data_IF_008236135195
#
_entry.id   IF_008236135195
#
_cell.length_a   1.000
_cell.length_b   1.000
_cell.length_c   1.000
_cell.angle_alpha   90.00
_cell.angle_beta   90.00
_cell.angle_gamma   90.00
#
_symmetry.space_group_name_H-M   'P 1'
#
loop_
_entity.id
_entity.type
_entity.pdbx_description
1 polymer ?
#
# COMPACT_ATOMS: atom_id res chain seq x y z
N UNK A 1 5.80 -6.76 -12.59
CA UNK A 1 5.63 -5.51 -13.12
C UNK A 1 5.96 -4.29 -11.98
N UNK A 2 6.81 -3.03 -11.80
CA UNK A 2 6.68 -2.26 -10.61
C UNK A 2 6.34 -0.57 -11.32
N UNK A 3 5.23 0.03 -11.11
CA UNK A 3 5.39 1.22 -11.44
C UNK A 3 5.12 1.98 -10.48
N UNK A 4 5.27 3.19 -10.76
CA UNK A 4 5.39 4.49 -9.97
C UNK A 4 3.99 5.32 -10.24
N UNK A 5 2.88 5.98 -9.30
CA UNK A 5 1.72 6.44 -10.09
C UNK A 5 1.80 7.89 -9.23
N UNK A 6 0.76 8.67 -9.32
CA UNK A 6 0.61 9.68 -8.63
C UNK A 6 -0.94 9.83 -8.37
N UNK A 7 -1.85 10.29 -7.32
CA UNK A 7 -3.18 10.85 -7.66
C UNK A 7 -3.29 11.50 -6.99
N UNK A 8 -3.36 12.79 -7.00
CA UNK A 8 -3.85 14.31 -6.25
C UNK A 8 -1.99 14.15 -5.50
N UNK A 9 -2.23 14.64 -3.99
CA UNK A 9 -0.90 14.52 -3.33
C UNK A 9 -0.59 13.23 -3.06
N UNK A 10 -0.80 12.04 -2.97
CA UNK A 10 -0.56 10.60 -2.95
C UNK A 10 0.33 9.68 -4.05
N UNK A 11 1.82 9.97 -3.79
CA UNK A 11 3.03 9.02 -4.46
C UNK A 11 2.68 7.84 -4.24
N UNK A 12 2.74 6.84 -5.17
CA UNK A 12 2.55 5.11 -4.41
C UNK A 12 3.12 4.46 -5.56
N UNK A 13 4.03 3.08 -5.27
CA UNK A 13 3.93 1.89 -6.37
C UNK A 13 2.99 0.89 -6.32
N UNK A 14 3.05 1.17 -7.94
CA UNK A 14 1.74 -0.23 -8.08
C UNK A 14 2.33 -1.58 -8.03
N UNK A 15 2.15 -2.85 -7.84
CA UNK A 15 2.77 -3.90 -8.01
C UNK A 15 1.51 -4.78 -8.66
N UNK A 16 1.87 -4.62 -9.73
CA UNK A 16 1.31 -5.96 -10.59
C UNK A 16 1.00 -7.53 -9.91
N UNK A 17 0.03 -8.33 -9.91
CA UNK A 17 0.38 -9.24 -9.20
C UNK A 17 -0.41 -10.52 -10.43
N UNK A 18 -0.79 -11.63 -10.49
CA UNK A 18 -1.10 -12.60 -11.33
C UNK A 18 -2.84 -11.87 -11.87
N UNK A 19 -3.48 -11.44 -11.13
CA UNK A 19 -4.71 -10.73 -11.44
C UNK A 19 -4.70 -9.64 -10.46
N UNK A 20 -5.14 -8.37 -11.08
CA UNK A 20 -4.92 -7.28 -9.99
C UNK A 20 -3.66 -6.39 -9.54
N UNK A 21 -4.15 -5.87 -8.80
CA UNK A 21 -2.98 -4.54 -8.41
C UNK A 21 -3.33 -4.53 -7.01
N UNK A 22 -1.60 -4.39 -6.10
CA UNK A 22 -1.72 -3.76 -5.15
C UNK A 22 -0.73 -2.63 -4.84
N UNK A 23 -1.24 -1.66 -4.35
CA UNK A 23 -0.68 -0.36 -4.31
C UNK A 23 0.06 -0.23 -3.01
N UNK A 24 0.92 1.01 -2.66
CA UNK A 24 1.68 1.16 -1.57
C UNK A 24 2.31 2.20 -1.39
N UNK A 25 1.74 3.00 -0.90
CA UNK A 25 2.29 4.32 -0.05
C UNK A 25 3.18 4.39 0.82
N UNK A 26 4.55 4.92 0.72
CA UNK A 26 5.34 5.70 2.09
C UNK A 26 5.24 7.16 2.18
N UNK A 27 5.52 7.59 3.00
CA UNK A 27 5.75 8.40 3.37
C UNK A 27 5.26 8.94 5.06
N UNK A 28 5.27 10.55 5.49
CA UNK A 28 5.55 10.92 6.66
C UNK A 28 4.48 10.70 7.54
N UNK A 29 4.30 9.97 8.91
CA UNK A 29 3.16 9.49 9.63
C UNK A 29 2.22 9.86 9.71
N UNK A 30 2.90 11.69 9.90
CA UNK A 30 1.97 12.47 10.40
C UNK A 30 0.55 12.34 8.88
N UNK A 31 0.67 11.88 7.94
CA UNK A 31 0.04 11.23 6.55
C UNK A 31 -0.78 10.13 6.44
N UNK A 32 -1.78 10.54 6.17
CA UNK A 32 -2.92 9.39 5.44
C UNK A 32 -3.60 9.59 4.36
N UNK A 33 -2.99 8.59 3.19
CA UNK A 33 -3.47 8.80 1.87
C UNK A 33 -4.79 8.78 1.27
N UNK A 34 -5.95 8.40 2.77
CA UNK A 34 -6.80 8.64 2.45
C UNK A 34 -7.82 9.65 2.74
N UNK A 35 -6.62 11.03 3.11
CA UNK A 35 -7.34 12.83 3.20
C UNK A 35 -6.98 13.19 1.75
N UNK A 36 -7.70 14.20 1.80
CA UNK A 36 -7.77 15.14 0.63
C UNK A 36 -6.60 15.69 0.41
N UNK A 37 -5.81 16.08 1.59
CA UNK A 37 -4.39 16.86 1.19
C UNK A 37 -3.42 16.58 2.23
N UNK A 38 -2.22 16.68 1.85
CA UNK A 38 -0.95 16.49 2.94
C UNK A 38 -1.32 17.27 3.57
N UNK A 39 -0.89 17.10 4.70
CA UNK A 39 0.18 17.97 6.03
C UNK A 39 1.19 18.31 5.26
N UNK A 40 1.02 19.74 6.67
CA UNK A 40 2.28 20.76 5.91
C UNK A 40 3.09 20.72 6.77
N UNK A 41 3.37 19.90 7.92
CA UNK A 41 4.22 19.08 8.78
C UNK A 41 4.94 18.02 8.76
N UNK A 42 5.84 18.19 9.18
CA UNK A 42 6.62 16.83 8.89
C UNK A 42 7.16 15.75 10.48
N UNK A 43 6.87 15.23 10.66
CA UNK A 43 7.75 14.52 11.58
C UNK A 43 8.65 13.98 11.64
N UNK A 44 9.09 13.48 10.37
CA UNK A 44 10.52 12.83 10.25
C UNK A 44 10.10 11.40 10.99
N UNK A 45 9.04 10.85 10.38
CA UNK A 45 8.73 9.75 10.92
C UNK A 45 7.89 8.96 9.84
N UNK A 46 8.32 7.36 9.82
CA UNK A 46 7.90 6.83 8.35
C UNK A 46 6.47 6.06 8.72
N UNK A 47 5.04 6.17 7.48
CA UNK A 47 4.20 4.84 7.52
C UNK A 47 3.97 4.58 6.16
N UNK A 48 3.85 3.32 6.35
CA UNK A 48 3.20 2.54 5.34
C UNK A 48 2.00 2.09 5.31
N UNK A 49 1.74 2.26 4.02
CA UNK A 49 0.18 1.90 3.79
C UNK A 49 -0.34 1.13 2.27
N UNK A 50 -1.53 0.05 2.45
CA UNK A 50 -1.16 -0.85 0.96
C UNK A 50 -2.77 -0.51 0.97
N UNK A 51 -3.66 -0.80 -0.53
CA UNK A 51 -4.66 -0.93 -0.68
C UNK A 51 -4.86 -2.23 -2.48
N UNK A 52 -5.24 -2.84 -2.36
CA UNK A 52 -6.15 -3.75 -3.30
C UNK A 52 -7.06 -2.79 -4.32
N UNK A 53 -6.42 -2.90 -5.55
CA UNK A 53 -6.66 -1.80 -6.76
C UNK A 53 -7.21 -0.49 -6.24
N UNK A 54 -8.63 -0.39 -5.86
CA UNK A 54 -9.06 1.41 -5.81
C UNK A 54 -9.58 1.32 -4.22
N UNK A 55 -9.30 0.59 -3.49
CA UNK A 55 -9.76 0.19 -2.68
C UNK A 55 -9.29 1.71 -1.92
N UNK A 56 -9.53 1.24 -0.01
CA UNK A 56 -9.09 2.35 0.70
C UNK A 56 -7.88 2.12 1.06
N UNK A 57 -7.16 2.67 1.09
CA UNK A 57 -5.70 2.92 1.94
C UNK A 57 -5.66 2.07 3.50
N UNK A 58 -4.96 0.68 3.93
CA UNK A 58 -4.78 0.22 4.96
C UNK A 58 -3.33 0.80 5.45
N UNK A 59 -3.50 0.58 6.98
CA UNK A 59 -1.73 1.11 7.33
C UNK A 59 -1.47 -0.63 7.59
N UNK A 60 -0.33 -0.55 7.14
CA UNK A 60 0.59 -1.46 7.56
C UNK A 60 0.60 -2.19 8.48
N UNK A 61 0.63 -1.20 9.71
CA UNK A 61 0.60 -2.03 10.91
C UNK A 61 -0.95 -2.05 11.58
N UNK A 62 -1.87 -2.44 10.91
CA UNK A 62 -3.18 -2.58 11.05
C UNK A 62 -3.34 -4.32 9.93
N UNK A 63 -2.31 -4.14 8.78
CA UNK A 63 -2.17 -5.35 7.89
C UNK A 63 -1.07 -6.62 8.58
N UNK A 64 -0.85 -6.71 9.89
CA UNK A 64 -0.23 -7.50 10.69
C UNK A 64 1.28 -7.73 10.28
N UNK A 65 2.07 -5.94 9.94
CA UNK A 65 3.50 -5.50 9.55
C UNK A 65 4.01 -6.06 8.43
N UNK A 66 4.67 -7.16 8.70
CA UNK A 66 5.79 -7.77 8.08
C UNK A 66 5.07 -8.53 7.25
N UNK A 67 3.94 -9.60 7.33
CA UNK A 67 3.52 -10.55 6.73
C UNK A 67 3.48 -10.23 5.08
N UNK A 68 3.46 -8.75 4.67
CA UNK A 68 3.35 -8.26 3.17
C UNK A 68 4.80 -8.40 2.83
N UNK A 69 6.15 -8.58 3.22
CA UNK A 69 7.17 -8.82 2.79
C UNK A 69 7.43 -10.50 2.64
N UNK A 70 6.64 -11.10 2.84
CA UNK A 70 6.56 -12.58 3.01
C UNK A 70 5.71 -12.81 1.51
N UNK A 71 4.68 -12.39 1.29
CA UNK A 71 3.83 -12.78 0.41
C UNK A 71 4.48 -11.49 -1.04
N UNK A 72 4.39 -10.47 -0.88
CA UNK A 72 4.37 -9.41 -2.08
C UNK A 72 5.44 -10.20 -3.17
N UNK A 73 6.48 -11.29 -2.77
CA UNK A 73 7.68 -12.17 -3.79
C UNK A 73 6.35 -13.25 -4.86
N UNK A 74 5.07 -13.10 -3.62
CA UNK A 74 4.75 -14.37 -4.80
C UNK A 74 3.32 -13.46 -5.86
N UNK A 75 3.72 -12.65 -5.38
CA UNK A 75 2.79 -11.31 -6.38
C UNK A 75 2.68 -12.53 -8.02
N UNK A 76 3.34 -12.90 -8.43
CA UNK A 76 2.80 -13.38 -9.45
C UNK A 76 2.63 -14.89 -9.79
N UNK A 77 2.15 -15.45 -8.92
CA UNK A 77 1.52 -16.59 -8.64
C UNK A 77 0.13 -16.70 -8.13
N UNK A 78 -0.27 -15.54 -7.18
CA UNK A 78 -1.13 -15.33 -6.62
C UNK A 78 -2.53 -13.67 -7.05
N UNK A 79 -3.35 -13.84 -7.03
CA UNK A 79 -4.09 -12.63 -7.18
C UNK A 79 -3.63 -11.17 -6.00
N UNK A 80 -3.95 -10.11 -6.35
CA UNK A 80 -4.11 -9.40 -5.08
C UNK A 80 -4.61 -9.52 -4.57
N UNK A 81 -6.10 -9.95 -4.32
CA UNK A 81 -7.35 -10.17 -3.69
C UNK A 81 -6.90 -11.11 -2.60
N UNK A 82 -6.42 -12.99 -3.16
CA UNK A 82 -5.64 -13.55 -2.41
C UNK A 82 -4.69 -13.13 -1.41
N UNK A 83 -3.98 -12.00 -2.01
CA UNK A 83 -2.52 -11.66 -0.96
C UNK A 83 -3.44 -10.83 0.13
N UNK A 84 -4.17 -10.12 -0.50
CA UNK A 84 -4.75 -8.86 0.69
C UNK A 84 -5.76 -9.90 1.63
N UNK A 85 -6.37 -10.68 1.34
CA UNK A 85 -7.23 -11.69 2.25
C UNK A 85 -6.41 -12.40 3.20
N UNK A 86 -4.99 -12.56 3.11
CA UNK A 86 -3.92 -13.01 3.77
C UNK A 86 -3.80 -12.29 4.79
N UNK A 87 -3.30 -11.09 4.33
CA UNK A 87 -2.96 -9.86 5.31
C UNK A 87 -3.96 -9.14 6.40
N UNK A 88 -5.10 -9.47 5.81
CA UNK A 88 -6.11 -9.07 6.95
C UNK A 88 -6.96 -9.73 8.05
N UNK A 89 -6.44 -11.21 7.55
CA UNK A 89 -6.19 -12.40 8.58
C UNK A 89 -5.46 -12.06 9.98
#
# INVERSE_FOLDING_TARGET
MIEQLEEGWVRFKRFHCKEGVLDCWQGDSINNPNNKMKNLLSLNSHATYWRVGNSKWVSELELGGKKILNLLPKRFELTAQEIWDELIQ
#
